data_IF_818654481290
#
_entry.id   IF_818654481290
#
_cell.length_a   1.000
_cell.length_b   1.000
_cell.length_c   1.000
_cell.angle_alpha   90.00
_cell.angle_beta   90.00
_cell.angle_gamma   90.00
#
_symmetry.space_group_name_H-M   'P 1'
#
loop_
_entity.id
_entity.type
_entity.pdbx_description
1 polymer ?
#
# COMPACT_ATOMS: atom_id res chain seq x y z
N UNK A 1 9.88 -0.85 -1.75
CA UNK A 1 10.58 0.69 -2.26
C UNK A 1 10.67 1.76 -1.17
N UNK A 2 11.71 2.22 -0.86
CA UNK A 2 11.32 3.43 0.18
C UNK A 2 10.90 4.53 -1.13
N UNK A 3 10.12 5.12 -0.77
CA UNK A 3 10.01 6.80 -1.62
C UNK A 3 9.96 7.97 -1.21
N UNK A 4 10.56 7.72 -0.14
CA UNK A 4 11.30 8.76 0.19
C UNK A 4 12.39 9.61 -0.36
N UNK A 5 12.50 10.69 -0.43
CA UNK A 5 13.27 11.93 -1.32
C UNK A 5 14.35 11.66 -0.54
N UNK A 6 15.61 11.26 -1.41
CA UNK A 6 17.32 11.33 -0.36
C UNK A 6 17.25 10.22 0.31
N UNK A 7 16.63 9.20 0.91
CA UNK A 7 16.73 7.73 1.23
C UNK A 7 17.80 7.11 0.93
N UNK A 8 18.90 7.19 1.65
CA UNK A 8 20.55 5.81 1.30
C UNK A 8 20.09 4.54 1.21
N UNK A 9 18.93 3.97 1.35
CA UNK A 9 17.81 2.68 1.66
C UNK A 9 17.59 2.32 -0.26
N UNK A 10 18.55 0.83 -0.45
CA UNK A 10 18.75 0.74 -1.61
C UNK A 10 18.20 -1.20 -1.74
N UNK A 11 17.22 -1.42 -2.10
CA UNK A 11 16.79 -2.99 -1.77
C UNK A 11 16.95 -3.67 -3.59
N UNK A 12 17.65 -4.79 -3.16
CA UNK A 12 17.71 -5.29 -4.86
C UNK A 12 17.10 -6.59 -4.78
N UNK A 13 16.13 -6.92 -5.46
CA UNK A 13 15.45 -8.26 -6.02
C UNK A 13 15.54 -8.63 -7.57
N UNK A 14 15.24 -9.75 -7.66
CA UNK A 14 15.73 -10.90 -8.60
C UNK A 14 14.44 -10.52 -9.73
N UNK A 15 14.33 -11.13 -10.77
CA UNK A 15 13.42 -10.82 -11.99
C UNK A 15 11.91 -11.52 -11.32
N UNK A 16 12.06 -12.78 -10.69
CA UNK A 16 11.08 -13.29 -9.94
C UNK A 16 10.14 -12.48 -8.35
N UNK A 17 10.85 -11.40 -8.18
CA UNK A 17 10.45 -10.01 -7.22
C UNK A 17 10.86 -11.03 -5.76
N UNK A 18 11.89 -11.94 -6.03
CA UNK A 18 12.88 -12.18 -4.76
C UNK A 18 13.79 -11.56 -4.17
N UNK A 19 13.73 -10.73 -3.07
CA UNK A 19 14.85 -10.34 -2.11
C UNK A 19 15.78 -10.98 -1.85
N UNK A 20 16.70 -10.02 -2.60
CA UNK A 20 18.23 -10.52 -2.49
C UNK A 20 19.03 -9.90 -1.09
N UNK A 21 19.14 -8.62 -1.25
CA UNK A 21 19.26 -7.96 -0.11
C UNK A 21 18.79 -6.33 0.03
N UNK A 22 19.55 -5.98 1.91
CA UNK A 22 18.92 -4.67 1.59
C UNK A 22 20.20 -3.56 2.16
N UNK A 23 20.68 -2.99 1.46
CA UNK A 23 21.63 -2.31 1.99
C UNK A 23 21.90 -0.51 2.06
N UNK A 24 22.13 -0.04 2.75
CA UNK A 24 22.03 1.38 3.51
C UNK A 24 21.22 1.48 4.71
N UNK A 25 21.14 3.01 5.09
CA UNK A 25 19.88 2.91 6.14
C UNK A 25 18.87 4.05 6.21
N UNK A 26 18.09 3.83 6.60
CA UNK A 26 16.59 4.66 6.78
C UNK A 26 17.21 5.94 7.19
N UNK A 27 17.44 7.17 6.76
CA UNK A 27 17.67 8.89 7.33
C UNK A 27 16.13 9.37 7.85
N UNK A 28 15.01 8.48 8.03
CA UNK A 28 13.62 9.73 7.97
C UNK A 28 13.00 8.32 8.30
N UNK A 29 12.05 9.03 9.41
CA UNK A 29 10.85 7.90 10.45
C UNK A 29 9.63 7.48 9.60
N UNK A 30 9.27 5.80 9.41
CA UNK A 30 8.46 5.55 8.92
C UNK A 30 7.19 6.21 8.81
N UNK A 31 6.31 6.25 7.91
CA UNK A 31 4.70 6.80 7.64
C UNK A 31 3.82 5.59 8.23
N UNK A 32 3.41 5.67 9.65
CA UNK A 32 2.26 4.63 9.40
C UNK A 32 1.47 4.88 9.08
N UNK A 33 0.62 5.84 8.58
CA UNK A 33 -0.47 6.48 7.89
C UNK A 33 -0.55 6.01 6.19
N UNK A 34 1.08 5.84 5.80
CA UNK A 34 1.41 5.48 4.13
C UNK A 34 1.21 4.15 4.11
N UNK A 35 2.02 3.88 5.06
CA UNK A 35 1.82 1.95 5.64
C UNK A 35 0.57 1.02 5.12
N UNK A 36 -0.27 2.04 6.15
CA UNK A 36 -1.38 1.29 6.50
C UNK A 36 -2.30 1.60 5.18
N UNK A 37 -2.22 2.53 5.11
CA UNK A 37 -2.70 3.19 3.57
C UNK A 37 -2.13 1.90 2.28
N UNK A 38 -1.37 1.47 2.12
CA UNK A 38 -0.80 0.89 1.08
C UNK A 38 -1.12 -0.58 1.49
N UNK A 39 -1.09 -1.00 2.88
CA UNK A 39 -1.18 -2.19 3.00
C UNK A 39 -3.04 -2.62 2.89
N UNK A 40 -3.93 -1.52 2.54
CA UNK A 40 -4.94 -1.68 2.67
C UNK A 40 -5.31 -1.90 0.96
N UNK A 41 -4.46 -1.26 -0.03
CA UNK A 41 -4.57 -0.93 -1.39
C UNK A 41 -4.10 -2.64 -1.79
N UNK A 42 -2.75 -2.95 -0.92
CA UNK A 42 -2.60 -4.62 -1.78
C UNK A 42 -3.16 -5.26 -1.42
N UNK A 43 -4.37 -5.62 -0.54
CA UNK A 43 -5.01 -6.54 -0.02
C UNK A 43 -6.29 -6.44 -1.18
N UNK A 44 -6.75 -5.23 -1.17
CA UNK A 44 -7.75 -4.67 -2.43
C UNK A 44 -7.63 -6.09 -3.71
N UNK A 45 -6.53 -5.15 -4.20
CA UNK A 45 -5.65 -5.58 -5.38
C UNK A 45 -5.50 -7.32 -5.42
N UNK A 46 -5.28 -7.65 -4.49
CA UNK A 46 -5.25 -9.44 -4.09
C UNK A 46 -6.33 -10.21 -4.35
N UNK A 47 -7.63 -9.42 -3.98
CA UNK A 47 -8.84 -9.56 -4.11
C UNK A 47 -9.59 -9.51 -5.54
N UNK A 48 -8.94 -8.51 -5.98
CA UNK A 48 -9.66 -7.97 -7.35
C UNK A 48 -8.85 -8.55 -8.62
N UNK A 49 -7.80 -9.39 -7.93
CA UNK A 49 -7.19 -10.59 -9.16
C UNK A 49 -7.89 -11.95 -9.05
N UNK A 50 -8.18 -12.06 -7.65
CA UNK A 50 -8.64 -13.60 -6.95
C UNK A 50 -10.06 -13.89 -7.16
N UNK A 51 -10.84 -12.70 -7.39
CA UNK A 51 -12.30 -13.07 -7.70
C UNK A 51 -13.15 -12.31 -8.46
N UNK A 52 -14.20 -12.67 -9.09
CA UNK A 52 -15.07 -12.35 -9.85
C UNK A 52 -16.11 -11.15 -9.69
N UNK A 53 -16.15 -10.70 -8.15
CA UNK A 53 -16.50 -9.63 -7.68
C UNK A 53 -16.24 -8.65 -8.18
N UNK A 54 -16.96 -7.16 -8.49
CA UNK A 54 -16.85 -6.23 -8.65
C UNK A 54 -16.22 -5.28 -7.88
N UNK A 55 -15.19 -4.74 -8.75
CA UNK A 55 -14.33 -3.91 -8.03
C UNK A 55 -14.94 -3.06 -6.95
N UNK A 56 -15.62 -2.07 -7.05
CA UNK A 56 -16.57 -1.43 -6.57
C UNK A 56 -17.13 -1.75 -5.00
N UNK A 57 -17.54 -3.01 -5.50
CA UNK A 57 -18.14 -3.80 -4.00
C UNK A 57 -16.96 -3.77 -3.48
N UNK A 58 -15.53 -4.72 -3.87
CA UNK A 58 -14.39 -4.87 -2.93
C UNK A 58 -14.07 -3.67 -2.34
N UNK A 59 -13.89 -2.87 -3.03
CA UNK A 59 -13.39 -1.55 -2.52
C UNK A 59 -14.34 -0.98 -0.73
N UNK A 60 -15.90 -0.97 -1.71
CA UNK A 60 -16.46 -0.75 -0.39
C UNK A 60 -16.86 -1.53 1.08
N UNK A 61 -16.17 -3.12 0.51
CA UNK A 61 -16.16 -4.38 1.62
C UNK A 61 -14.80 -3.81 2.44
N UNK A 62 -13.99 -3.89 1.85
CA UNK A 62 -12.42 -3.39 2.39
C UNK A 62 -12.35 -1.98 3.03
N UNK A 63 -13.14 -0.91 2.65
CA UNK A 63 -12.93 0.04 3.01
C UNK A 63 -13.97 0.10 4.69
N UNK A 64 -15.26 -0.64 4.66
CA UNK A 64 -15.51 -0.89 5.88
C UNK A 64 -15.18 -1.39 6.71
N UNK A 65 -14.37 -2.26 6.31
CA UNK A 65 -13.52 -3.54 7.66
C UNK A 65 -12.23 -2.68 7.89
N UNK A 66 -11.83 -1.72 7.14
CA UNK A 66 -10.88 -1.42 7.31
C UNK A 66 -10.61 -0.01 8.63
N UNK A 67 -10.38 -0.27 9.74
CA UNK A 67 -10.24 0.67 10.97
C UNK A 67 -9.09 1.16 10.76
N UNK A 68 -9.29 2.30 9.33
CA UNK A 68 -8.20 3.42 9.19
C UNK A 68 -8.17 4.12 10.32
N UNK A 69 -6.31 4.72 10.71
CA UNK A 69 -6.44 6.12 10.70
C UNK A 69 -6.98 7.36 10.18
N UNK A 70 -7.48 8.09 11.10
CA UNK A 70 -7.90 9.98 9.81
C UNK A 70 -6.94 10.04 9.11
N UNK A 71 -5.70 9.90 8.95
CA UNK A 71 -4.55 10.41 7.98
C UNK A 71 -4.47 9.27 6.92
N UNK A 72 -4.42 7.88 7.07
CA UNK A 72 -4.57 6.92 6.56
C UNK A 72 -5.87 6.68 5.39
N UNK A 73 -6.67 7.03 6.47
CA UNK A 73 -8.11 7.50 5.14
C UNK A 73 -8.07 8.70 4.15
N UNK A 74 -7.21 9.81 4.42
CA UNK A 74 -6.73 11.02 3.67
C UNK A 74 -5.97 10.66 2.66
N UNK A 75 -5.78 9.34 2.49
CA UNK A 75 -5.04 8.88 1.36
C UNK A 75 -5.37 8.31 0.48
N UNK A 76 -6.53 7.55 0.45
CA UNK A 76 -7.19 7.37 0.24
C UNK A 76 -7.82 8.05 -1.53
N UNK A 77 -7.90 7.56 -2.53
CA UNK A 77 -8.74 8.41 -3.49
C UNK A 77 -10.11 7.77 -2.95
N UNK A 78 -10.45 9.03 -2.74
CA UNK A 78 -12.76 9.20 -2.56
C UNK A 78 -12.90 8.48 -4.08
N UNK A 79 -14.13 7.81 -4.00
CA UNK A 79 -15.06 7.27 -5.01
C UNK A 79 -15.25 9.06 -5.38
N UNK A 80 -15.23 9.78 -6.29
CA UNK A 80 -16.19 10.72 -6.60
C UNK A 80 -17.28 10.28 -7.63
N UNK A 81 -18.68 9.37 -6.63
CA UNK A 81 -19.41 9.48 -7.56
C UNK A 81 -19.90 10.35 -8.64
N UNK A 82 -20.01 10.36 -10.08
CA UNK A 82 -20.42 11.35 -11.28
C UNK A 82 -21.91 10.99 -11.13
#
# INVERSE_FOLDING_TARGET
MCSESKCGVYIHTNTADELICVNGNHNHSANPDQLEAKQLRDKMKERILSETTSITKIYDEEIAKANLSKGAAAILPTVIKY
#
